data_IF_341094798143
#
_entry.id   IF_341094798143
#
_cell.length_a   1.000
_cell.length_b   1.000
_cell.length_c   1.000
_cell.angle_alpha   90.00
_cell.angle_beta   90.00
_cell.angle_gamma   90.00
#
_symmetry.space_group_name_H-M   'P 1'
#
loop_
_entity.id
_entity.type
_entity.pdbx_description
1 polymer ?
#
# COMPACT_ATOMS: atom_id res chain seq x y z
N UNK A 1 38.97 6.02 -42.62
CA UNK A 1 38.10 5.73 -41.24
C UNK A 1 37.15 5.59 -41.36
N UNK A 2 35.97 5.30 -42.05
CA UNK A 2 34.18 5.92 -41.61
C UNK A 2 33.91 3.73 -41.43
N UNK A 3 34.49 3.24 -42.70
CA UNK A 3 34.55 1.61 -42.36
C UNK A 3 35.18 0.93 -41.28
N UNK A 4 36.41 1.22 -40.97
CA UNK A 4 37.04 0.29 -39.61
C UNK A 4 36.55 1.07 -38.45
N UNK A 5 35.57 2.21 -38.12
CA UNK A 5 34.73 2.51 -37.57
C UNK A 5 34.00 1.69 -36.78
N UNK A 6 32.93 1.43 -38.04
CA UNK A 6 31.64 0.27 -38.34
C UNK A 6 32.00 -0.70 -37.73
N UNK A 7 33.01 -1.68 -38.06
CA UNK A 7 33.55 -3.13 -37.59
C UNK A 7 33.69 -2.87 -36.33
N UNK A 8 34.55 -1.95 -35.71
CA UNK A 8 34.60 -1.72 -34.41
C UNK A 8 33.31 -1.72 -33.50
N UNK A 9 32.87 -0.90 -33.87
CA UNK A 9 31.34 -0.62 -33.46
C UNK A 9 30.39 -1.68 -33.33
N UNK A 10 29.88 -2.41 -34.50
CA UNK A 10 29.50 -3.72 -34.66
C UNK A 10 29.44 -4.96 -33.41
N UNK A 11 31.53 -5.31 -33.53
CA UNK A 11 32.08 -5.73 -32.80
C UNK A 11 31.85 -5.23 -31.28
N UNK A 12 31.74 -4.34 -30.79
CA UNK A 12 31.47 -3.76 -29.59
C UNK A 12 29.87 -4.26 -29.41
N UNK A 13 29.22 -3.75 -30.02
CA UNK A 13 27.58 -4.66 -29.87
C UNK A 13 27.46 -5.71 -30.15
N UNK A 14 28.08 -6.70 -30.19
CA UNK A 14 28.18 -7.74 -30.59
C UNK A 14 28.73 -8.65 -29.13
N UNK A 15 29.44 -7.76 -28.42
CA UNK A 15 30.70 -8.35 -27.16
C UNK A 15 29.14 -7.62 -26.33
N UNK A 16 28.84 -6.65 -25.97
CA UNK A 16 27.58 -6.38 -25.08
C UNK A 16 26.59 -7.20 -25.13
N UNK A 17 26.15 -7.41 -26.10
CA UNK A 17 24.81 -8.38 -26.46
C UNK A 17 25.19 -9.85 -25.99
N UNK A 18 26.71 -10.38 -25.86
CA UNK A 18 26.70 -11.66 -25.41
C UNK A 18 27.29 -12.00 -24.20
N UNK A 19 27.81 -10.50 -23.23
CA UNK A 19 27.96 -10.35 -22.07
C UNK A 19 26.64 -10.06 -21.48
N UNK A 20 25.81 -9.40 -21.82
CA UNK A 20 24.19 -9.49 -21.48
C UNK A 20 23.48 -10.56 -20.95
N UNK A 21 23.51 -11.36 -22.67
CA UNK A 21 23.24 -12.47 -22.28
C UNK A 21 23.89 -13.50 -21.35
N UNK A 22 25.37 -13.68 -21.33
CA UNK A 22 25.56 -14.68 -20.41
C UNK A 22 25.03 -13.92 -18.91
N UNK A 23 25.24 -12.73 -18.20
CA UNK A 23 25.02 -11.75 -17.17
C UNK A 23 23.34 -12.17 -17.03
N UNK A 24 22.78 -12.49 -18.12
CA UNK A 24 21.20 -13.05 -17.64
C UNK A 24 20.92 -14.18 -17.74
N UNK A 25 21.69 -15.30 -18.36
CA UNK A 25 22.04 -16.88 -18.53
C UNK A 25 22.32 -16.90 -16.04
N UNK A 26 23.18 -16.03 -16.05
CA UNK A 26 23.74 -16.72 -14.54
C UNK A 26 22.58 -16.01 -13.80
N UNK A 27 21.81 -14.63 -13.59
CA UNK A 27 20.73 -13.95 -13.00
C UNK A 27 19.57 -15.40 -13.25
N UNK A 28 19.62 -15.84 -14.31
CA UNK A 28 18.47 -17.15 -14.30
C UNK A 28 18.41 -18.22 -13.50
N UNK A 29 19.75 -18.84 -13.43
CA UNK A 29 19.69 -19.42 -12.87
C UNK A 29 20.16 -19.33 -11.35
N UNK A 30 20.75 -18.63 -10.72
CA UNK A 30 20.62 -17.79 -9.58
C UNK A 30 18.96 -17.66 -8.42
N UNK A 31 18.03 -17.06 -9.95
CA UNK A 31 16.59 -17.37 -9.35
C UNK A 31 15.82 -18.42 -9.64
N UNK A 32 16.60 -19.14 -10.13
CA UNK A 32 16.23 -20.96 -10.09
C UNK A 32 16.09 -21.58 -8.96
N UNK A 33 17.49 -21.22 -8.10
CA UNK A 33 17.77 -22.00 -6.67
C UNK A 33 17.12 -20.71 -5.81
N UNK A 34 17.23 -19.63 -5.83
CA UNK A 34 16.38 -18.88 -5.20
C UNK A 34 14.81 -18.83 -4.72
N UNK A 35 14.03 -18.85 -6.16
CA UNK A 35 13.22 -18.99 -6.04
C UNK A 35 12.13 -20.51 -5.61
N UNK A 36 13.52 -21.91 -5.37
CA UNK A 36 12.80 -23.07 -5.75
C UNK A 36 11.93 -22.78 -4.02
N UNK A 37 11.21 -23.43 -3.96
CA UNK A 37 10.15 -24.08 -2.96
C UNK A 37 10.36 -25.61 -2.91
N UNK A 38 10.80 -26.03 -1.46
CA UNK A 38 11.12 -27.69 -1.20
C UNK A 38 9.75 -28.04 -1.06
N UNK A 39 9.59 -29.25 -1.50
CA UNK A 39 8.14 -29.93 -1.20
C UNK A 39 7.38 -29.94 -0.36
N UNK A 40 8.02 -29.80 1.52
CA UNK A 40 7.48 -29.29 2.67
C UNK A 40 6.65 -28.02 2.59
N UNK A 41 7.30 -27.38 2.16
CA UNK A 41 6.30 -25.68 2.00
C UNK A 41 5.59 -25.52 0.44
N UNK A 42 5.60 -26.43 -0.20
CA UNK A 42 4.58 -26.62 -1.77
C UNK A 42 3.46 -26.97 -0.94
N UNK A 43 3.04 -28.32 0.26
CA UNK A 43 2.42 -29.31 0.73
C UNK A 43 1.68 -28.44 1.31
N UNK A 44 2.38 -27.63 2.52
CA UNK A 44 1.92 -26.83 3.26
C UNK A 44 0.88 -25.91 2.51
N UNK A 45 2.13 -25.11 1.39
CA UNK A 45 1.02 -23.82 0.79
C UNK A 45 -0.28 -24.60 0.11
N UNK A 46 -0.02 -25.83 -0.10
CA UNK A 46 -1.42 -26.31 -1.19
C UNK A 46 -2.89 -26.81 0.43
N UNK A 47 -1.76 -27.20 1.23
CA UNK A 47 -2.75 -27.28 2.64
C UNK A 47 -3.82 -26.04 2.98
N UNK A 48 -2.81 -25.34 3.61
CA UNK A 48 -3.05 -24.18 3.96
C UNK A 48 -4.00 -22.94 2.73
N UNK A 49 -3.51 -23.30 1.53
CA UNK A 49 -4.48 -22.60 0.78
C UNK A 49 -5.87 -23.10 -0.08
N UNK A 50 -5.83 -24.12 0.94
CA UNK A 50 -7.14 -25.39 -0.04
C UNK A 50 -8.11 -24.49 1.32
N UNK A 51 -7.44 -24.89 2.74
CA UNK A 51 -8.20 -24.37 4.30
C UNK A 51 -8.56 -22.84 3.98
N UNK A 52 -7.90 -21.96 2.85
CA UNK A 52 -8.22 -21.04 2.68
C UNK A 52 -9.51 -20.62 2.06
N UNK A 53 -9.51 -20.77 0.57
CA UNK A 53 -10.65 -21.80 -0.19
C UNK A 53 -12.22 -22.18 0.41
N UNK A 54 -11.90 -22.87 1.78
CA UNK A 54 -13.02 -23.46 2.44
C UNK A 54 -13.68 -22.83 3.53
N UNK A 55 -13.11 -21.57 3.95
CA UNK A 55 -13.63 -20.59 4.78
C UNK A 55 -15.06 -20.03 4.42
N UNK A 56 -16.09 -19.88 5.50
CA UNK A 56 -17.50 -19.87 5.08
C UNK A 56 -17.47 -18.89 4.15
N UNK A 57 -16.87 -17.30 4.06
CA UNK A 57 -16.75 -15.90 3.44
C UNK A 57 -16.35 -16.24 2.27
N UNK A 58 -15.89 -17.65 1.76
CA UNK A 58 -15.28 -17.74 0.42
C UNK A 58 -16.12 -18.66 -0.07
N UNK A 59 -16.86 -19.52 0.64
CA UNK A 59 -17.51 -20.26 -0.09
C UNK A 59 -18.73 -20.47 -1.12
N UNK A 60 -19.39 -19.18 -0.68
CA UNK A 60 -20.57 -18.55 -1.55
C UNK A 60 -19.57 -18.18 -2.87
N UNK A 61 -18.46 -17.95 -3.12
CA UNK A 61 -18.11 -18.23 -4.57
C UNK A 61 -17.14 -19.38 -5.05
N UNK A 62 -18.39 -20.25 -4.89
CA UNK A 62 -17.67 -21.54 -4.84
C UNK A 62 -18.39 -22.06 -6.42
N UNK A 63 -19.62 -21.33 -6.38
CA UNK A 63 -20.12 -21.92 -7.81
C UNK A 63 -19.49 -21.41 -9.29
N UNK A 64 -19.43 -19.79 -8.99
CA UNK A 64 -18.88 -18.88 -9.52
C UNK A 64 -17.72 -19.33 -10.16
N UNK A 65 -16.82 -19.97 -9.25
CA UNK A 65 -15.69 -20.39 -9.54
C UNK A 65 -15.43 -21.53 -10.11
N UNK A 66 -16.22 -22.87 -10.01
CA UNK A 66 -16.47 -23.56 -10.38
C UNK A 66 -16.80 -24.09 -12.16
N UNK A 67 -18.21 -23.11 -12.10
CA UNK A 67 -18.39 -22.49 -13.61
C UNK A 67 -17.25 -21.88 -14.60
N UNK A 68 -16.17 -20.91 -13.95
CA UNK A 68 -15.22 -20.72 -14.76
C UNK A 68 -14.19 -21.68 -14.62
N UNK A 69 -13.76 -22.40 -13.74
CA UNK A 69 -12.82 -23.79 -14.14
C UNK A 69 -13.49 -24.66 -15.09
N UNK A 70 -14.31 -25.14 -15.10
CA UNK A 70 -15.05 -25.64 -16.26
C UNK A 70 -15.16 -24.75 -17.74
N UNK A 71 -15.19 -23.81 -17.56
CA UNK A 71 -15.42 -23.06 -19.15
C UNK A 71 -13.22 -22.90 -19.17
N UNK A 72 -12.83 -22.83 -18.53
CA UNK A 72 -10.98 -22.60 -18.79
C UNK A 72 -10.99 -24.10 -18.73
N UNK A 73 -11.10 -25.15 -18.73
CA UNK A 73 -10.89 -26.71 -19.09
C UNK A 73 -11.42 -26.53 -20.80
N UNK A 74 -12.50 -26.38 -20.80
CA UNK A 74 -12.39 -26.36 -22.34
C UNK A 74 -12.14 -25.24 -23.53
N UNK A 75 -11.48 -24.42 -22.84
CA UNK A 75 -10.77 -23.46 -23.59
C UNK A 75 -11.76 -22.32 -24.13
N UNK A 76 -12.94 -21.72 -23.17
CA UNK A 76 -13.68 -21.39 -23.71
C UNK A 76 -13.98 -19.55 -23.23
N UNK A 77 -12.51 -19.63 -21.62
CA UNK A 77 -12.11 -18.50 -21.59
C UNK A 77 -11.37 -17.42 -21.98
N UNK A 78 -11.49 -16.24 -22.50
CA UNK A 78 -10.31 -15.56 -23.23
C UNK A 78 -9.12 -15.18 -22.64
N UNK A 79 -7.91 -15.25 -22.80
CA UNK A 79 -6.54 -15.33 -22.27
C UNK A 79 -6.40 -14.15 -21.37
N UNK A 80 -7.15 -13.03 -21.75
CA UNK A 80 -7.14 -11.76 -21.00
C UNK A 80 -8.65 -11.53 -21.01
N UNK A 81 -9.29 -11.60 -19.58
CA UNK A 81 -10.49 -11.01 -20.10
C UNK A 81 -11.43 -9.86 -19.76
N UNK A 82 -12.34 -9.73 -19.98
CA UNK A 82 -12.34 -7.61 -20.13
C UNK A 82 -13.52 -7.70 -18.32
N UNK A 83 -12.77 -6.89 -17.36
CA UNK A 83 -13.30 -6.82 -16.21
C UNK A 83 -14.66 -6.10 -16.14
N UNK A 84 -15.09 -5.30 -17.45
CA UNK A 84 -16.64 -4.77 -17.07
C UNK A 84 -17.39 -5.79 -17.81
N UNK A 85 -17.45 -6.97 -18.26
CA UNK A 85 -18.70 -7.92 -18.74
C UNK A 85 -19.84 -8.68 -17.58
N UNK A 86 -20.55 -8.49 -17.99
CA UNK A 86 -21.73 -8.65 -17.38
C UNK A 86 -22.25 -9.45 -16.30
N UNK A 87 -20.79 -10.97 -16.77
CA UNK A 87 -20.94 -11.63 -16.13
C UNK A 87 -20.08 -12.47 -15.41
N UNK A 88 -19.57 -10.88 -14.32
CA UNK A 88 -18.47 -11.13 -13.87
C UNK A 88 -18.56 -10.80 -12.25
N UNK A 89 -19.48 -10.96 -11.84
CA UNK A 89 -20.35 -10.49 -10.52
C UNK A 89 -19.41 -10.20 -8.81
N UNK A 90 -17.68 -11.30 -9.62
CA UNK A 90 -17.08 -11.44 -8.18
C UNK A 90 -15.56 -10.49 -8.24
N UNK A 91 -14.60 -10.81 -7.80
CA UNK A 91 -13.45 -10.21 -7.62
C UNK A 91 -12.54 -10.99 -9.18
N UNK A 92 -12.92 -12.22 -9.19
CA UNK A 92 -12.11 -13.27 -9.87
C UNK A 92 -12.87 -12.98 -11.30
N UNK A 93 -12.39 -12.52 -12.35
CA UNK A 93 -12.52 -12.58 -13.47
C UNK A 93 -12.06 -13.29 -14.98
N UNK A 94 -11.13 -14.16 -14.38
CA UNK A 94 -10.66 -15.39 -15.15
C UNK A 94 -9.43 -16.10 -14.69
N UNK A 95 -8.86 -16.93 -15.39
CA UNK A 95 -7.84 -17.92 -15.31
C UNK A 95 -6.50 -16.97 -16.04
N UNK A 96 -5.76 -17.11 -15.11
CA UNK A 96 -4.23 -16.69 -15.67
C UNK A 96 -2.97 -17.85 -16.04
N UNK A 97 -3.06 -18.35 -17.33
CA UNK A 97 -2.35 -19.31 -17.85
C UNK A 97 -1.31 -18.94 -17.81
N UNK A 98 -0.90 -17.69 -18.08
CA UNK A 98 -0.05 -16.89 -19.04
C UNK A 98 0.46 -15.87 -18.44
N UNK A 99 1.57 -15.87 -17.94
CA UNK A 99 2.44 -14.58 -17.12
C UNK A 99 3.60 -14.34 -17.59
N UNK A 100 3.82 -14.47 -18.64
CA UNK A 100 4.44 -13.35 -19.73
C UNK A 100 4.74 -11.98 -19.45
N UNK A 101 5.68 -11.35 -20.20
CA UNK A 101 5.59 -9.85 -19.41
C UNK A 101 4.66 -9.24 -20.53
N UNK A 102 3.92 -9.56 -21.75
CA UNK A 102 3.48 -9.01 -22.56
C UNK A 102 1.84 -9.43 -22.17
N UNK A 103 1.91 -10.29 -21.82
CA UNK A 103 0.57 -10.80 -20.77
C UNK A 103 0.02 -9.74 -20.18
N UNK A 104 0.98 -9.51 -19.02
CA UNK A 104 0.80 -9.34 -17.39
C UNK A 104 0.70 -7.46 -17.73
N UNK A 105 1.63 -7.06 -18.49
CA UNK A 105 1.21 -5.53 -19.26
C UNK A 105 -0.14 -5.01 -19.52
N UNK A 106 -0.27 -6.21 -20.93
CA UNK A 106 -1.62 -6.09 -21.48
C UNK A 106 -2.84 -6.29 -20.02
N UNK A 107 -2.79 -7.53 -18.99
CA UNK A 107 -3.78 -7.40 -18.63
C UNK A 107 -3.73 -6.13 -17.43
N UNK A 108 -2.50 -5.21 -16.94
CA UNK A 108 -2.82 -4.41 -16.31
C UNK A 108 -3.06 -2.85 -16.60
N UNK A 109 -3.10 -3.19 -18.19
CA UNK A 109 -3.58 -2.38 -18.87
C UNK A 109 -5.29 -1.86 -18.94
N UNK A 110 -5.84 -3.30 -18.69
CA UNK A 110 -7.17 -3.29 -18.60
C UNK A 110 -7.53 -3.40 -16.82
N UNK A 111 -6.82 -3.29 -16.09
CA UNK A 111 -6.98 -2.95 -14.45
C UNK A 111 -7.48 -4.52 -14.11
N UNK A 112 -6.67 -5.71 -14.87
CA UNK A 112 -6.67 -6.94 -14.03
C UNK A 112 -5.31 -7.22 -14.05
N UNK A 113 -5.47 -8.51 -12.50
CA UNK A 113 -3.84 -8.50 -12.11
C UNK A 113 -3.72 -9.85 -11.71
N UNK A 114 -3.12 -11.12 -11.79
CA UNK A 114 -2.72 -12.19 -11.19
C UNK A 114 -2.99 -12.44 -9.58
N UNK A 115 -3.77 -13.15 -9.13
CA UNK A 115 -3.82 -13.82 -7.98
C UNK A 115 -3.94 -14.72 -7.69
N UNK A 116 -3.09 -15.83 -6.96
CA UNK A 116 -3.31 -17.07 -6.64
C UNK A 116 -2.05 -18.18 -5.46
N UNK A 117 -2.88 -18.35 -4.89
CA UNK A 117 -2.38 -19.30 -3.69
C UNK A 117 -2.10 -20.97 -4.16
N UNK A 118 -2.93 -21.47 -4.41
CA UNK A 118 -3.12 -23.22 -5.24
C UNK A 118 -3.32 -22.81 -6.77
N UNK A 119 -2.69 -23.82 -7.01
CA UNK A 119 -3.40 -24.23 -9.23
C UNK A 119 -3.01 -22.96 -9.75
N UNK A 120 -3.47 -22.52 -10.92
CA UNK A 120 -3.26 -21.46 -11.76
C UNK A 120 -3.48 -20.38 -11.26
N UNK A 121 -2.87 -19.32 -11.15
CA UNK A 121 -3.48 -17.89 -11.11
C UNK A 121 -4.84 -17.45 -11.24
N UNK A 122 -5.46 -17.02 -10.76
CA UNK A 122 -6.78 -15.85 -11.37
C UNK A 122 -6.83 -14.29 -11.84
N UNK A 123 -7.22 -14.06 -12.61
CA UNK A 123 -7.58 -13.09 -12.67
C UNK A 123 -8.09 -12.10 -12.13
N UNK A 124 -7.80 -11.39 -11.45
CA UNK A 124 -8.75 -10.19 -10.53
C UNK A 124 -9.20 -8.90 -10.85
N UNK A 125 -9.92 -8.58 -10.48
CA UNK A 125 -10.82 -6.93 -10.76
C UNK A 125 -11.71 -7.20 -9.62
N UNK A 126 -11.34 -6.07 -8.44
CA UNK A 126 -12.60 -6.03 -7.69
C UNK A 126 -13.27 -5.27 -7.93
N UNK A 127 -14.55 -5.36 -7.39
CA UNK A 127 -15.76 -4.51 -7.57
C UNK A 127 -15.23 -2.91 -6.93
N UNK A 128 -14.29 -2.82 -5.75
CA UNK A 128 -14.16 -1.66 -5.27
C UNK A 128 -12.09 -1.68 -5.48
N UNK A 129 -12.03 -0.18 -5.42
CA UNK A 129 -10.40 -0.48 -6.80
C UNK A 129 -9.75 0.34 -4.84
N UNK A 130 -8.94 -0.16 -4.31
CA UNK A 130 -8.02 0.64 -3.65
C UNK A 130 -6.60 1.70 -4.31
N UNK A 131 -6.78 3.07 -4.67
CA UNK A 131 -6.21 3.83 -4.84
C UNK A 131 -5.46 5.07 -4.12
N UNK A 132 -4.62 5.57 -4.53
CA UNK A 132 -4.04 6.75 -3.75
C UNK A 132 -3.56 7.98 -5.47
N UNK A 133 -4.92 8.67 -4.42
CA UNK A 133 -3.94 10.02 -5.60
C UNK A 133 -3.23 10.88 -4.51
N UNK A 134 -1.88 11.37 -4.97
CA UNK A 134 -0.75 11.92 -4.39
C UNK A 134 -1.21 13.14 -3.43
N UNK A 135 -2.08 13.64 -3.94
CA UNK A 135 -2.41 14.58 -3.17
C UNK A 135 -3.17 14.03 -1.70
N UNK A 136 -3.89 13.29 -1.87
CA UNK A 136 -4.09 12.47 -0.16
C UNK A 136 -2.79 12.25 0.44
N UNK A 137 -1.86 11.65 0.19
CA UNK A 137 -0.96 10.68 0.86
C UNK A 137 -0.60 11.36 1.72
N UNK A 138 -0.99 10.65 2.80
CA UNK A 138 -0.38 10.89 4.58
C UNK A 138 0.94 10.17 4.92
N UNK A 139 2.16 10.83 5.30
CA UNK A 139 3.32 10.50 6.13
C UNK A 139 2.72 10.41 7.68
N UNK A 140 2.97 9.25 8.37
CA UNK A 140 2.86 8.94 9.87
C UNK A 140 3.86 9.70 10.58
N UNK A 141 3.37 10.42 11.71
CA UNK A 141 4.62 11.14 12.44
C UNK A 141 5.83 10.02 13.08
N UNK A 142 5.37 9.10 13.02
CA UNK A 142 6.02 7.78 13.56
C UNK A 142 7.07 7.65 12.20
N UNK A 143 6.71 7.51 11.12
CA UNK A 143 7.23 7.39 9.79
C UNK A 143 8.43 8.61 9.93
N UNK A 144 7.97 9.79 10.09
CA UNK A 144 8.90 11.17 9.68
C UNK A 144 9.70 11.45 11.18
N UNK A 145 9.48 10.65 11.85
CA UNK A 145 10.18 10.61 12.95
C UNK A 145 11.43 9.81 12.77
N UNK A 146 11.35 8.29 12.29
CA UNK A 146 12.15 7.34 11.89
C UNK A 146 13.33 8.06 10.95
N UNK A 147 12.56 8.90 9.68
CA UNK A 147 13.37 9.00 8.71
C UNK A 147 14.13 10.40 9.40
N UNK A 148 14.21 11.19 9.39
CA UNK A 148 14.74 12.34 10.44
C UNK A 148 15.99 11.85 10.82
N UNK A 149 15.62 10.86 11.54
CA UNK A 149 16.78 9.72 12.66
C UNK A 149 18.14 9.40 11.76
N UNK A 150 18.42 9.38 10.19
CA UNK A 150 19.42 9.22 9.35
C UNK A 150 19.76 7.79 9.60
N UNK A 151 19.18 7.05 10.17
CA UNK A 151 19.47 5.55 9.95
C UNK A 151 19.14 4.91 9.23
N UNK A 152 18.46 5.10 7.93
CA UNK A 152 18.36 4.12 7.26
C UNK A 152 18.54 4.88 5.89
N UNK A 153 19.00 4.09 4.53
CA UNK A 153 19.34 4.11 3.63
C UNK A 153 17.83 3.44 2.59
N UNK A 154 17.46 4.50 1.74
CA UNK A 154 16.67 3.98 1.05
C UNK A 154 17.33 3.79 -0.91
N UNK A 155 17.04 2.45 -1.44
CA UNK A 155 17.57 2.59 -2.74
C UNK A 155 15.85 2.19 -3.55
N UNK A 156 16.15 1.61 -5.10
CA UNK A 156 15.46 1.50 -5.76
C UNK A 156 15.98 -0.23 -6.94
N UNK A 157 15.80 -0.63 -7.03
CA UNK A 157 16.13 -1.62 -8.26
C UNK A 157 17.56 -2.38 -7.97
N UNK A 158 17.79 -1.79 -6.89
CA UNK A 158 19.36 -3.08 -6.36
C UNK A 158 19.24 -4.18 -5.56
N UNK A 159 18.14 -4.67 -5.31
CA UNK A 159 18.04 -5.94 -4.51
C UNK A 159 16.43 -6.64 -4.85
N UNK A 160 15.97 -6.95 -6.28
CA UNK A 160 14.63 -7.37 -6.48
C UNK A 160 14.59 -8.73 -5.96
N UNK A 161 15.59 -9.61 -5.95
CA UNK A 161 15.32 -10.75 -5.87
C UNK A 161 14.85 -10.92 -4.01
N UNK A 162 16.05 -10.18 -3.14
CA UNK A 162 15.58 -9.93 -1.82
C UNK A 162 14.59 -9.93 -1.38
N UNK A 163 13.93 -8.86 -1.79
CA UNK A 163 12.46 -7.93 -1.31
C UNK A 163 11.25 -9.02 -1.70
N UNK A 164 11.38 -9.46 -3.18
CA UNK A 164 10.49 -10.43 -3.54
C UNK A 164 10.52 -11.96 -2.64
N UNK A 165 11.51 -12.31 -2.11
CA UNK A 165 11.55 -12.96 -1.08
C UNK A 165 11.03 -12.71 0.11
N UNK A 166 11.73 -11.80 0.48
CA UNK A 166 11.09 -11.12 1.97
C UNK A 166 9.97 -11.07 2.00
N UNK A 167 9.28 -10.41 0.58
CA UNK A 167 7.77 -10.24 0.51
C UNK A 167 6.77 -11.30 0.67
N UNK A 168 7.67 -12.47 0.55
CA UNK A 168 7.03 -13.99 0.36
C UNK A 168 7.17 -14.45 1.79
N UNK A 169 7.45 -14.27 2.48
CA UNK A 169 7.71 -14.83 3.99
C UNK A 169 6.66 -14.87 5.23
N UNK A 170 6.46 -15.64 5.72
CA UNK A 170 5.60 -15.83 6.65
C UNK A 170 5.13 -14.86 7.62
N UNK A 171 4.10 -14.26 7.66
CA UNK A 171 4.42 -13.05 8.97
C UNK A 171 3.65 -13.57 10.29
N UNK A 172 4.09 -12.91 11.67
CA UNK A 172 3.62 -13.77 12.40
C UNK A 172 1.89 -12.97 12.85
N UNK A 173 1.65 -13.81 12.73
CA UNK A 173 -0.45 -13.76 13.55
C UNK A 173 -1.03 -13.30 12.36
N UNK A 174 -0.70 -13.75 10.76
CA UNK A 174 -1.51 -13.79 9.87
C UNK A 174 -1.71 -15.46 9.86
N UNK A 175 -2.64 -15.89 9.05
CA UNK A 175 -3.27 -17.30 8.59
C UNK A 175 -1.90 -17.20 6.59
N UNK A 176 -1.10 -18.22 7.14
CA UNK A 176 0.38 -18.09 6.16
C UNK A 176 -0.12 -18.74 4.56
N UNK A 177 -0.87 -18.32 4.10
CA UNK A 177 -1.07 -18.28 2.94
C UNK A 177 -0.52 -17.17 1.91
N UNK A 178 0.46 -17.27 1.46
CA UNK A 178 1.21 -16.38 0.53
C UNK A 178 0.85 -16.85 -0.87
N UNK A 179 0.54 -15.67 -2.25
CA UNK A 179 0.24 -15.27 -2.94
C UNK A 179 1.16 -15.28 -4.10
N UNK A 180 2.52 -14.86 -3.60
CA UNK A 180 4.11 -14.96 -4.63
C UNK A 180 4.54 -16.56 -4.24
N UNK A 181 3.99 -17.33 -5.22
CA UNK A 181 4.53 -18.31 -5.16
C UNK A 181 5.60 -18.54 -6.18
N UNK A 182 6.27 -19.25 -6.54
CA UNK A 182 7.42 -19.43 -7.53
C UNK A 182 7.35 -18.93 -8.80
N UNK A 183 6.29 -19.29 -9.36
CA UNK A 183 5.75 -19.01 -10.51
C UNK A 183 5.29 -17.49 -10.45
N UNK A 184 5.15 -16.64 -9.60
CA UNK A 184 4.98 -15.06 -9.42
C UNK A 184 6.33 -14.65 -9.06
N UNK A 185 6.72 -15.11 -8.87
CA UNK A 185 8.21 -14.78 -8.50
C UNK A 185 8.79 -14.65 -9.38
N UNK A 186 9.06 -15.87 -10.77
CA UNK A 186 9.60 -15.24 -12.34
C UNK A 186 9.47 -14.67 -12.42
N UNK A 187 7.74 -14.74 -12.57
CA UNK A 187 7.11 -14.01 -13.33
C UNK A 187 7.38 -11.78 -13.09
N UNK A 188 7.23 -11.54 -12.01
CA UNK A 188 7.93 -10.67 -11.53
C UNK A 188 9.31 -10.05 -12.08
N UNK A 189 10.14 -11.24 -11.60
CA UNK A 189 11.38 -11.03 -11.80
C UNK A 189 11.76 -10.92 -13.43
N UNK A 190 10.90 -11.39 -14.70
CA UNK A 190 10.53 -11.40 -15.99
C UNK A 190 10.25 -9.53 -16.14
N UNK A 191 9.09 -8.99 -15.08
CA UNK A 191 8.82 -7.62 -15.43
C UNK A 191 10.06 -6.69 -15.19
N UNK A 192 11.19 -6.96 -14.21
CA UNK A 192 11.93 -6.53 -13.77
C UNK A 192 12.76 -6.09 -14.72
N UNK A 193 13.34 -7.08 -15.21
CA UNK A 193 14.32 -7.09 -16.26
C UNK A 193 14.21 -6.73 -17.60
N UNK A 194 12.33 -6.68 -17.82
CA UNK A 194 12.09 -5.53 -18.51
C UNK A 194 11.55 -4.63 -18.16
N UNK A 195 12.25 -3.72 -16.86
CA UNK A 195 12.13 -2.59 -16.83
C UNK A 195 10.62 -2.17 -16.53
N UNK A 196 9.77 -2.67 -16.07
CA UNK A 196 8.55 -2.79 -15.57
C UNK A 196 8.36 -2.62 -14.26
N UNK A 197 8.65 -3.86 -13.33
CA UNK A 197 8.80 -3.99 -11.81
C UNK A 197 9.87 -3.15 -11.48
N UNK A 198 9.89 -2.47 -10.28
CA UNK A 198 10.63 -1.62 -9.53
C UNK A 198 10.46 -2.22 -8.04
N UNK A 199 11.35 -2.46 -7.43
CA UNK A 199 12.24 -2.98 -6.13
C UNK A 199 12.10 -1.27 -5.08
N UNK A 200 11.47 -1.31 -3.96
CA UNK A 200 11.97 -0.35 -3.17
C UNK A 200 12.47 -1.12 -1.55
N UNK A 201 13.91 -0.71 -1.80
CA UNK A 201 14.89 -1.38 -0.53
C UNK A 201 15.16 -0.42 0.98
N UNK A 202 14.53 -0.99 2.20
CA UNK A 202 15.65 0.30 3.35
C UNK A 202 16.53 -0.92 3.71
N UNK A 203 17.93 -0.22 3.86
CA UNK A 203 18.96 -0.66 4.64
C UNK A 203 19.30 -0.01 6.06
N UNK A 204 19.83 -0.84 6.77
CA UNK A 204 20.33 -0.18 7.82
C UNK A 204 21.63 0.25 7.48
N UNK A 205 22.63 0.84 8.80
CA UNK A 205 24.09 1.38 8.67
C UNK A 205 24.88 0.18 8.34
N UNK A 206 24.16 -0.97 8.81
CA UNK A 206 25.39 -2.21 9.02
C UNK A 206 25.13 -2.58 6.94
N UNK A 207 24.17 -2.25 6.26
CA UNK A 207 23.73 -2.74 5.28
C UNK A 207 22.90 -3.73 4.98
N UNK A 208 22.11 -4.13 5.79
CA UNK A 208 20.72 -5.29 6.06
C UNK A 208 19.54 -4.69 5.91
N UNK A 209 18.72 -5.50 4.94
CA UNK A 209 17.86 -5.08 4.22
C UNK A 209 16.91 -5.33 5.58
N UNK A 210 16.11 -4.30 5.88
CA UNK A 210 15.19 -3.80 7.19
C UNK A 210 13.87 -3.72 6.79
N UNK A 211 13.64 -3.47 5.70
CA UNK A 211 11.99 -3.48 4.44
C UNK A 211 12.13 -3.25 3.41
N UNK A 212 10.83 -3.19 2.81
CA UNK A 212 10.81 -2.49 1.23
C UNK A 212 9.22 -3.13 0.96
N UNK A 213 9.29 -3.30 -0.51
CA UNK A 213 8.66 -3.99 -1.15
C UNK A 213 8.75 -3.51 -2.52
N UNK A 214 7.70 -4.11 -3.34
CA UNK A 214 7.42 -4.00 -5.13
C UNK A 214 6.64 -3.89 -5.70
N UNK A 215 7.01 -3.31 -7.25
CA UNK A 215 5.65 -2.61 -7.66
C UNK A 215 5.85 -2.94 -9.22
N UNK A 216 4.88 -2.56 -9.89
CA UNK A 216 4.49 -2.50 -11.22
C UNK A 216 4.40 -0.92 -11.76
N UNK A 217 5.18 -0.55 -12.59
CA UNK A 217 5.46 0.69 -12.99
C UNK A 217 4.44 0.73 -14.64
N UNK A 218 3.70 1.07 -15.13
CA UNK A 218 3.00 0.94 -16.35
C UNK A 218 2.03 2.51 -16.93
N UNK A 219 2.70 3.39 -17.66
CA UNK A 219 2.39 4.56 -18.54
C UNK A 219 2.86 5.74 -17.17
N UNK A 220 1.44 6.70 -16.06
CA UNK A 220 1.50 7.15 -15.41
C UNK A 220 0.88 6.58 -13.86
N UNK A 221 0.77 5.35 -13.99
CA UNK A 221 0.29 4.31 -12.98
C UNK A 221 1.51 3.75 -12.28
N UNK A 222 1.80 3.31 -11.01
CA UNK A 222 2.41 2.64 -9.86
C UNK A 222 1.41 1.54 -9.37
N UNK A 223 1.40 0.64 -9.79
CA UNK A 223 0.55 -0.43 -9.17
C UNK A 223 1.70 -1.76 -8.14
N UNK A 224 0.95 -1.60 -6.50
CA UNK A 224 2.18 -1.41 -5.89
C UNK A 224 1.74 -3.26 -5.30
N UNK A 225 2.29 -4.52 -5.09
CA UNK A 225 2.17 -5.44 -5.19
C UNK A 225 1.80 -6.49 -3.61
N UNK A 226 3.45 -5.79 -2.85
CA UNK A 226 3.82 -6.29 -1.84
C UNK A 226 4.84 -5.46 -1.34
N UNK A 227 4.46 -5.48 0.20
CA UNK A 227 5.43 -4.75 1.17
C UNK A 227 6.15 -5.94 2.19
N UNK A 228 7.55 -5.78 3.31
CA UNK A 228 7.93 -6.21 4.55
C UNK A 228 8.71 -5.04 4.88
N UNK A 229 8.25 -5.41 6.46
CA UNK A 229 9.04 -4.64 7.21
C UNK A 229 9.68 -5.76 8.41
N UNK A 230 10.73 -5.50 8.65
CA UNK A 230 11.83 -6.12 9.71
C UNK A 230 12.25 -4.73 10.55
N UNK A 231 11.97 -4.32 10.63
CA UNK A 231 12.14 -3.20 11.51
C UNK A 231 10.89 -1.88 11.55
N UNK A 232 10.99 -1.79 12.84
CA UNK A 232 9.56 -0.32 12.52
C UNK A 232 9.83 0.54 11.73
N UNK A 233 8.70 0.66 11.30
CA UNK A 233 8.54 2.00 10.42
C UNK A 233 8.75 1.55 9.12
N UNK A 234 9.96 0.90 8.52
CA UNK A 234 10.63 0.61 7.49
C UNK A 234 9.80 0.23 5.92
N UNK A 235 8.71 -0.26 6.12
CA UNK A 235 7.88 -0.39 4.75
C UNK A 235 7.39 1.06 4.54
N UNK A 236 6.88 1.84 5.53
CA UNK A 236 6.54 3.32 5.61
C UNK A 236 7.36 4.05 5.02
N UNK A 237 9.07 3.48 5.73
CA UNK A 237 9.61 4.63 4.77
C UNK A 237 9.76 4.28 3.45
N UNK A 238 9.87 2.92 3.22
CA UNK A 238 9.40 2.61 1.51
C UNK A 238 8.64 3.75 0.85
N UNK A 239 7.39 3.51 1.22
CA UNK A 239 6.08 4.12 0.32
C UNK A 239 6.16 5.70 0.99
N UNK A 240 6.95 6.13 1.49
CA UNK A 240 7.50 7.57 1.64
C UNK A 240 8.25 8.28 0.64
N UNK A 241 9.26 7.45 1.01
CA UNK A 241 10.20 7.95 -0.30
C UNK A 241 9.64 7.43 -1.82
N UNK A 242 9.10 6.23 -2.22
CA UNK A 242 8.67 5.88 -3.48
C UNK A 242 7.46 7.09 -3.89
N UNK A 243 6.60 7.13 -3.23
CA UNK A 243 5.64 8.60 -3.21
C UNK A 243 6.14 9.91 -3.73
N UNK A 244 6.94 10.19 -2.76
CA UNK A 244 7.77 11.42 -3.20
C UNK A 244 8.40 11.42 -5.11
N UNK A 245 8.98 10.06 -5.28
CA UNK A 245 9.17 10.25 -6.80
C UNK A 245 8.70 9.97 -7.52
N UNK A 246 7.42 9.22 -7.06
CA UNK A 246 6.55 9.21 -7.96
C UNK A 246 5.48 10.90 -8.51
N UNK A 247 5.54 11.43 -7.84
CA UNK A 247 4.78 12.94 -7.77
C UNK A 247 5.85 13.74 -8.39
N UNK A 248 7.21 13.62 -8.40
CA UNK A 248 7.89 14.43 -9.23
C UNK A 248 8.24 13.60 -10.40
N UNK A 249 8.30 12.23 -11.06
CA UNK A 249 8.06 11.70 -12.28
C UNK A 249 7.06 11.83 -12.47
N UNK A 250 5.56 12.37 -11.98
CA UNK A 250 4.78 12.79 -12.70
C UNK A 250 3.37 11.98 -13.00
N UNK A 251 3.73 10.69 -12.19
CA UNK A 251 2.65 9.93 -12.03
C UNK A 251 1.32 10.19 -11.67
N UNK A 252 0.44 9.18 -12.02
CA UNK A 252 -1.06 9.98 -11.85
C UNK A 252 -1.93 9.33 -10.59
N UNK A 253 -1.54 8.15 -9.93
CA UNK A 253 -1.84 7.27 -8.83
C UNK A 253 -1.36 6.30 -8.55
N UNK A 254 -1.42 5.92 -7.01
CA UNK A 254 -1.01 4.11 -6.90
C UNK A 254 -2.11 3.25 -6.44
N UNK A 255 -2.06 1.81 -7.26
CA UNK A 255 -3.33 0.83 -7.18
C UNK A 255 -2.44 -0.07 -6.22
N UNK A 256 -3.36 -0.34 -5.23
CA UNK A 256 -2.82 -1.29 -4.68
C UNK A 256 -4.06 -2.40 -4.68
N UNK A 257 -4.82 -2.60 -5.34
CA UNK A 257 -5.68 -3.36 -5.28
C UNK A 257 -7.35 -3.31 -4.69
N UNK A 258 -6.71 -3.74 -2.97
CA UNK A 258 -7.37 -4.18 -2.11
C UNK A 258 -7.42 -2.85 -1.10
N UNK A 259 -8.11 -2.12 0.11
CA UNK A 259 -7.50 -1.45 1.07
C UNK A 259 -7.50 -2.31 1.98
N UNK A 260 -6.74 -2.08 2.76
CA UNK A 260 -6.18 -2.39 4.43
C UNK A 260 -5.94 -1.52 5.46
N UNK A 261 -5.85 -1.58 6.48
CA UNK A 261 -5.54 -0.64 7.25
C UNK A 261 -4.45 0.28 7.03
N UNK A 262 -3.39 -0.51 6.48
CA UNK A 262 -1.83 0.05 6.60
C UNK A 262 -2.12 1.48 5.37
N UNK A 263 -3.02 1.00 4.34
CA UNK A 263 -3.12 1.80 3.55
C UNK A 263 -4.30 3.27 3.47
N UNK A 264 -4.89 2.66 3.92
CA UNK A 264 -5.98 4.04 4.84
C UNK A 264 -5.22 4.73 5.71
N UNK A 265 -3.99 4.04 6.84
CA UNK A 265 -2.74 5.63 6.97
C UNK A 265 -2.37 6.18 5.98
N UNK A 266 -2.25 5.71 4.82
CA UNK A 266 -1.41 6.73 3.73
C UNK A 266 -2.40 7.30 3.17
N UNK A 267 -3.94 7.28 3.56
CA UNK A 267 -4.97 8.21 2.48
C UNK A 267 -4.95 7.67 1.48
N UNK A 268 -5.17 6.16 0.82
CA UNK A 268 -5.76 5.48 -0.04
C UNK A 268 -7.25 5.39 0.00
N UNK A 269 -8.45 5.67 -1.08
CA UNK A 269 -9.13 5.65 -1.28
C UNK A 269 -10.25 4.62 -2.06
N UNK A 270 -10.98 4.13 -1.77
CA UNK A 270 -11.55 2.90 -2.74
C UNK A 270 -12.89 3.54 -3.70
N UNK A 271 -12.51 3.42 -5.24
CA UNK A 271 -13.47 4.12 -5.66
C UNK A 271 -14.11 2.85 -6.37
N UNK A 272 -15.21 2.75 -7.04
CA UNK A 272 -15.70 1.79 -8.35
C UNK A 272 -15.34 1.50 -9.73
N UNK A 273 -15.05 -0.24 -9.66
CA UNK A 273 -13.98 -0.58 -10.55
C UNK A 273 -14.54 0.39 -11.95
N UNK A 274 -15.39 0.51 -12.39
CA UNK A 274 -15.91 1.80 -13.80
C UNK A 274 -15.18 2.40 -13.88
N UNK A 275 -14.93 3.86 -12.96
CA UNK A 275 -14.12 4.65 -12.12
C UNK A 275 -12.57 4.67 -12.22
N UNK A 276 -12.41 3.04 -11.65
CA UNK A 276 -10.75 2.83 -12.39
C UNK A 276 -10.56 2.87 -13.08
N UNK A 277 -11.19 1.99 -14.11
CA UNK A 277 -10.91 1.46 -15.24
C UNK A 277 -10.81 2.41 -16.13
N UNK A 278 -11.84 3.78 -16.10
CA UNK A 278 -11.75 4.37 -17.08
C UNK A 278 -10.36 5.45 -16.70
N UNK A 279 -9.98 5.52 -15.80
CA UNK A 279 -9.16 6.41 -15.46
C UNK A 279 -7.78 5.46 -15.87
N UNK A 280 -7.25 4.54 -15.12
CA UNK A 280 -6.18 3.31 -15.77
C UNK A 280 -5.80 3.10 -16.92
N UNK A 281 -6.95 3.23 -18.09
CA UNK A 281 -6.89 2.89 -19.58
C UNK A 281 -6.02 4.18 -20.13
N UNK A 282 -6.07 5.73 -19.62
CA UNK A 282 -5.93 6.79 -20.05
C UNK A 282 -4.15 6.91 -19.78
N UNK A 283 -4.05 6.82 -17.83
CA UNK A 283 -2.96 6.87 -17.38
C UNK A 283 -2.02 5.67 -18.08
N UNK A 284 -2.14 4.49 -18.26
CA UNK A 284 -1.13 3.30 -19.12
C UNK A 284 -1.27 3.64 -20.21
N UNK A 285 -1.70 4.57 -20.87
CA UNK A 285 -1.41 4.69 -21.85
C UNK A 285 -0.62 6.23 -22.66
N UNK A 286 -0.63 6.97 -21.34
CA UNK A 286 0.67 7.91 -21.20
C UNK A 286 1.79 7.94 -21.15
N UNK A 287 2.98 8.63 -21.39
CA UNK A 287 4.19 7.77 -21.88
C UNK A 287 4.70 8.05 -20.42
N UNK A 288 5.25 6.50 -20.17
CA UNK A 288 5.60 6.05 -18.57
C UNK A 288 7.34 5.99 -18.66
N UNK A 289 7.91 5.63 -17.60
CA UNK A 289 9.05 5.34 -17.46
C UNK A 289 9.72 3.70 -18.09
N UNK A 290 9.98 3.30 -18.16
CA UNK A 290 10.99 1.82 -18.30
C UNK A 290 12.27 2.13 -18.59
N UNK A 291 12.93 1.24 -17.43
CA UNK A 291 13.97 1.03 -16.95
C UNK A 291 14.54 0.92 -15.66
N UNK A 292 15.49 1.05 -15.19
CA UNK A 292 16.21 1.00 -13.44
C UNK A 292 15.64 2.15 -13.17
N UNK A 293 15.53 2.89 -11.62
CA UNK A 293 15.21 3.36 -10.68
C UNK A 293 16.32 3.26 -10.30
N UNK A 294 16.40 4.61 -10.12
CA UNK A 294 17.46 5.41 -8.76
C UNK A 294 16.99 6.44 -7.54
N UNK A 295 17.35 6.25 -6.40
CA UNK A 295 16.82 7.13 -5.35
C UNK A 295 17.27 8.27 -5.82
N UNK A 296 16.78 9.26 -6.46
CA UNK A 296 17.35 11.28 -6.19
C UNK A 296 17.17 11.50 -4.80
N UNK A 297 15.69 11.20 -4.13
CA UNK A 297 15.48 12.37 -2.89
C UNK A 297 15.62 10.95 -2.01
N UNK A 298 16.70 11.40 -0.82
CA UNK A 298 16.87 10.71 0.65
C UNK A 298 15.29 10.61 1.46
N UNK A 299 15.48 9.96 2.75
CA UNK A 299 14.27 9.65 3.84
C UNK A 299 14.38 11.29 4.41
N UNK A 300 15.53 11.41 4.58
CA UNK A 300 15.61 13.03 5.39
C UNK A 300 14.94 14.28 4.72
N UNK A 301 15.24 14.38 3.51
CA UNK A 301 14.71 15.15 2.54
C UNK A 301 13.41 15.28 2.63
N UNK A 302 13.05 13.95 2.27
CA UNK A 302 11.33 13.57 1.88
C UNK A 302 10.55 13.71 3.63
N UNK A 303 10.93 14.01 4.87
CA UNK A 303 10.78 13.81 6.03
C UNK A 303 10.35 15.28 6.31
N UNK A 304 11.39 16.35 5.65
CA UNK A 304 11.45 17.86 5.71
C UNK A 304 10.01 18.29 4.54
N UNK A 305 9.63 17.66 3.32
CA UNK A 305 8.71 18.13 2.53
C UNK A 305 7.87 18.90 2.76
N UNK A 306 7.32 20.04 2.77
CA UNK A 306 5.90 20.55 3.06
C UNK A 306 5.48 20.47 1.95
N UNK A 307 6.04 20.32 0.65
CA UNK A 307 5.06 20.31 -0.58
C UNK A 307 3.81 19.70 -0.96
N UNK A 308 3.77 18.31 -0.26
CA UNK A 308 2.68 17.08 -0.63
C UNK A 308 1.65 18.49 0.20
N UNK A 309 1.94 18.63 1.71
CA UNK A 309 1.37 19.49 2.36
C UNK A 309 0.62 20.62 1.94
N UNK A 310 1.10 21.36 1.19
CA UNK A 310 0.68 22.57 0.52
C UNK A 310 -0.17 22.66 -0.39
N UNK A 311 -0.16 21.29 -1.18
CA UNK A 311 -0.84 21.24 -2.39
C UNK A 311 -2.58 20.52 -1.70
N UNK A 312 -2.01 19.57 -0.47
CA UNK A 312 -3.36 19.22 0.48
C UNK A 312 -3.82 20.34 1.66
N UNK A 313 -3.33 21.64 1.61
CA UNK A 313 -3.94 22.20 2.46
C UNK A 313 -4.89 23.53 0.89
N UNK A 314 -4.00 23.81 -0.07
CA UNK A 314 -4.80 24.36 -1.12
C UNK A 314 -5.86 23.98 -1.28
N UNK A 315 -6.19 22.84 -1.52
CA UNK A 315 -7.57 21.45 -1.59
C UNK A 315 -8.21 21.50 -0.74
N UNK A 316 -7.79 21.57 0.39
CA UNK A 316 -8.95 21.67 1.39
C UNK A 316 -9.39 23.52 2.32
N UNK A 317 -8.71 23.93 1.36
CA UNK A 317 -9.35 25.47 1.33
C UNK A 317 -10.72 25.76 0.90
N UNK A 318 -11.89 26.09 1.26
CA UNK A 318 -12.51 26.25 0.51
C UNK A 318 -12.75 27.21 -0.77
N UNK A 319 -13.53 26.69 -1.58
CA UNK A 319 -13.36 28.10 -2.58
C UNK A 319 -13.42 29.45 -2.58
N UNK A 320 -12.31 30.32 -3.11
CA UNK A 320 -13.09 32.12 -2.86
C UNK A 320 -14.25 32.57 -2.77
N UNK A 321 -15.18 31.51 -3.79
CA UNK A 321 -16.42 31.88 -3.87
C UNK A 321 -17.32 31.73 -2.50
N UNK A 322 -16.69 30.80 -1.59
CA UNK A 322 -17.47 30.39 -0.55
C UNK A 322 -17.35 31.48 0.87
N UNK A 323 -15.98 32.23 0.42
CA UNK A 323 -15.25 33.21 1.87
C UNK A 323 -15.91 34.45 1.69
N UNK A 324 -16.22 34.80 0.47
CA UNK A 324 -16.69 35.68 0.05
C UNK A 324 -18.56 35.98 0.21
N UNK A 325 -19.25 35.12 0.54
CA UNK A 325 -20.38 34.70 0.57
C UNK A 325 -20.71 35.45 2.34
N UNK A 326 -19.95 35.50 3.26
CA UNK A 326 -20.39 35.94 4.41
C UNK A 326 -20.00 37.16 5.04
N UNK A 327 -18.72 37.95 4.38
CA UNK A 327 -18.97 39.41 4.45
C UNK A 327 -19.64 40.41 3.78
N UNK A 328 -20.88 39.70 2.95
CA UNK A 328 -21.59 40.70 2.48
C UNK A 328 -23.13 41.41 3.27
N UNK A 329 -23.40 40.20 4.01
CA UNK A 329 -24.65 40.60 4.98
C UNK A 329 -24.41 41.62 6.47
N UNK A 330 -23.17 42.19 6.82
CA UNK A 330 -23.37 42.44 7.85
C UNK A 330 -22.54 44.11 7.54
N UNK A 331 -22.90 44.82 6.40
CA UNK A 331 -22.54 45.99 6.06
C UNK A 331 -23.63 47.07 5.40
N UNK A 332 -24.63 46.67 5.89
CA UNK A 332 -25.67 47.67 5.51
C UNK A 332 -26.93 48.17 6.22
N UNK A 333 -26.52 47.68 8.07
CA UNK A 333 -27.42 48.27 8.93
C UNK A 333 -27.00 49.39 10.10
N UNK A 334 -26.11 50.27 9.01
CA UNK A 334 -25.93 51.19 10.32
C UNK A 334 -25.90 52.39 9.20
N UNK A 335 -27.23 52.64 8.80
CA UNK A 335 -27.52 54.38 8.88
C UNK A 335 -29.39 54.84 8.71
N UNK A 336 -29.36 54.73 10.02
CA UNK A 336 -31.23 55.02 9.84
C UNK A 336 -31.47 55.75 11.39
N UNK A 337 -31.25 57.25 11.64
CA UNK A 337 -31.57 58.12 13.20
C UNK A 337 -33.00 57.81 13.26
N UNK A 338 -33.62 58.15 14.55
CA UNK A 338 -34.79 57.88 15.66
C UNK A 338 -35.97 58.78 14.70
N UNK A 339 -37.54 58.44 15.08
CA UNK A 339 -38.59 58.97 15.58
C UNK A 339 -39.18 57.96 15.70
N UNK A 340 -39.81 58.24 17.05
CA UNK A 340 -41.10 56.83 17.54
C UNK A 340 -42.42 57.11 17.37
N UNK A 341 -43.27 56.44 17.84
CA UNK A 341 -43.50 56.54 19.54
C UNK A 341 -44.19 55.01 19.52
N UNK A 342 -45.28 54.96 20.91
CA UNK A 342 -44.55 53.84 21.44
C UNK A 342 -46.00 52.49 21.55
N UNK A 343 -45.83 51.62 22.52
CA UNK A 343 -46.37 50.65 22.32
C UNK A 343 -45.90 49.14 22.73
N UNK A 344 -45.58 48.72 24.44
CA UNK A 344 -45.62 47.37 24.49
C UNK A 344 -44.07 46.82 24.64
N UNK A 345 -43.44 46.73 26.40
CA UNK A 345 -42.36 45.91 26.62
C UNK A 345 -42.83 44.83 27.43
N UNK A 346 -42.15 43.74 27.68
CA UNK A 346 -41.26 42.82 26.74
C UNK A 346 -41.05 41.85 27.10
N UNK A 347 -41.42 40.68 26.16
CA UNK A 347 -41.02 39.63 25.98
C UNK A 347 -39.23 39.21 25.76
N UNK A 348 -38.09 39.42 26.72
CA UNK A 348 -36.99 38.51 26.45
C UNK A 348 -36.53 37.78 26.16
N UNK A 349 -35.99 37.36 24.64
CA UNK A 349 -35.14 36.29 24.69
C UNK A 349 -33.95 36.74 24.50
N UNK A 350 -32.89 36.27 25.55
CA UNK A 350 -31.52 36.59 25.79
C UNK A 350 -31.10 35.97 24.25
N UNK A 351 -30.37 37.04 23.65
CA UNK A 351 -29.41 36.36 22.80
C UNK A 351 -28.51 35.66 23.92
N UNK A 352 -28.30 34.60 22.89
CA UNK A 352 -27.11 33.61 23.50
C UNK A 352 -25.64 34.01 22.67
N UNK A 353 -24.66 34.11 23.53
CA UNK A 353 -23.19 34.49 23.06
C UNK A 353 -22.33 33.32 22.16
N UNK A 354 -21.62 33.72 21.60
CA UNK A 354 -20.72 33.12 20.77
C UNK A 354 -20.22 31.70 21.18
N UNK A 355 -20.41 30.85 21.68
CA UNK A 355 -19.57 29.65 22.86
C UNK A 355 -20.71 28.29 22.29
N UNK A 356 -21.18 27.84 21.28
CA UNK A 356 -21.98 26.78 21.15
C UNK A 356 -21.78 25.29 19.99
N UNK A 357 -20.02 26.18 19.67
CA UNK A 357 -19.60 25.32 18.33
C UNK A 357 -18.81 24.53 18.92
N UNK A 358 -18.26 24.55 19.92
CA UNK A 358 -17.67 23.70 20.96
C UNK A 358 -18.47 22.79 21.52
N UNK A 359 -19.71 22.69 21.92
CA UNK A 359 -20.80 21.93 22.36
C UNK A 359 -21.20 20.81 21.26
N UNK A 360 -20.94 21.50 19.73
CA UNK A 360 -21.78 20.99 19.05
C UNK A 360 -20.58 19.56 18.39
N UNK A 361 -18.91 19.79 18.86
CA UNK A 361 -17.97 19.15 18.36
C UNK A 361 -17.71 17.99 19.25
N UNK A 362 -18.05 18.83 20.86
CA UNK A 362 -18.05 17.73 21.91
C UNK A 362 -18.81 16.40 21.64
N UNK A 363 -20.21 17.02 21.60
CA UNK A 363 -21.47 15.75 21.06
C UNK A 363 -20.90 14.72 19.98
N UNK A 364 -20.60 15.47 19.09
CA UNK A 364 -19.94 14.57 17.71
C UNK A 364 -18.89 13.54 18.15
N UNK A 365 -17.74 14.22 18.69
CA UNK A 365 -16.95 13.17 19.93
C UNK A 365 -17.25 12.44 20.70
N UNK A 366 -18.63 12.47 21.39
CA UNK A 366 -18.85 11.61 22.03
C UNK A 366 -19.90 10.63 21.39
N UNK A 367 -20.11 11.15 20.22
CA UNK A 367 -20.98 10.29 19.73
C UNK A 367 -20.23 9.16 19.05
N UNK A 368 -19.17 9.41 18.17
CA UNK A 368 -18.02 8.55 17.81
C UNK A 368 -16.94 7.67 18.26
N UNK A 369 -17.02 8.06 19.85
CA UNK A 369 -16.53 7.10 21.12
C UNK A 369 -17.95 6.14 21.39
N UNK A 370 -18.89 6.67 21.29
CA UNK A 370 -20.54 5.53 22.02
C UNK A 370 -20.04 4.59 20.43
N UNK A 371 -19.81 4.92 19.75
CA UNK A 371 -19.93 4.10 18.32
C UNK A 371 -18.63 2.71 18.23
N UNK A 372 -17.75 4.08 18.39
CA UNK A 372 -16.65 3.14 18.79
C UNK A 372 -16.71 1.62 19.99
N UNK A 373 -16.82 2.45 21.18
CA UNK A 373 -17.73 0.92 22.37
C UNK A 373 -18.74 0.26 22.00
N UNK A 374 -19.57 0.61 21.40
CA UNK A 374 -20.89 -0.40 20.74
C UNK A 374 -20.14 -1.22 19.95
N UNK A 375 -19.29 -0.13 18.68
CA UNK A 375 -18.42 -1.74 17.83
C UNK A 375 -17.51 -2.47 18.37
N UNK A 376 -16.91 -2.11 19.80
CA UNK A 376 -15.90 -3.03 19.87
C UNK A 376 -16.24 -4.11 20.67
N UNK A 377 -17.65 -3.66 21.59
CA UNK A 377 -18.54 -4.42 22.31
C UNK A 377 -19.50 -5.43 20.81
N UNK A 378 -19.66 -4.72 20.15
CA UNK A 378 -19.79 -5.90 19.14
C UNK A 378 -18.93 -7.21 18.36
N UNK A 379 -17.72 -6.65 18.52
CA UNK A 379 -16.17 -7.71 18.04
C UNK A 379 -16.36 -8.27 19.03
N UNK A 380 -16.63 -8.16 20.76
CA UNK A 380 -16.38 -8.96 21.90
C UNK A 380 -17.21 -10.09 21.97
N UNK A 381 -18.70 -9.73 21.32
CA UNK A 381 -19.93 -10.48 21.04
C UNK A 381 -19.75 -11.83 20.25
N UNK A 382 -18.71 -11.26 18.99
CA UNK A 382 -18.59 -11.90 17.85
C UNK A 382 -17.26 -12.73 17.74
N UNK A 383 -16.61 -12.34 19.22
CA UNK A 383 -15.24 -13.47 19.58
C UNK A 383 -14.12 -13.37 18.87
N UNK A 384 -14.29 -12.06 18.48
CA UNK A 384 -13.10 -11.16 17.53
C UNK A 384 -12.17 -10.24 18.16
N UNK A 385 -12.06 -10.51 19.41
CA UNK A 385 -11.47 -9.52 20.33
C UNK A 385 -11.15 -10.82 21.64
N UNK A 386 -10.17 -10.71 22.28
CA UNK A 386 -9.66 -11.08 23.73
C UNK A 386 -9.40 -10.26 24.43
N UNK A 387 -10.18 -10.43 25.86
CA UNK A 387 -10.41 -9.52 27.03
C UNK A 387 -8.90 -8.73 27.29
N UNK A 388 -7.64 -9.05 27.11
CA UNK A 388 -6.40 -8.99 27.17
C UNK A 388 -5.90 -7.33 26.45
N UNK A 389 -6.67 -7.27 25.66
CA UNK A 389 -6.10 -5.69 24.77
C UNK A 389 -6.60 -4.69 25.19
N UNK A 390 -7.34 -4.12 26.06
CA UNK A 390 -7.81 -3.05 26.94
C UNK A 390 -7.02 -2.70 28.05
N UNK A 391 -6.09 -2.58 27.93
CA UNK A 391 -5.02 -1.64 28.80
C UNK A 391 -4.62 -0.18 27.94
N UNK A 392 -5.37 1.09 28.15
CA UNK A 392 -4.52 2.07 27.95
C UNK A 392 -3.64 2.46 29.02
N UNK A 393 -2.20 3.38 28.76
CA UNK A 393 -1.76 4.13 29.65
C UNK A 393 -2.16 5.50 29.42
N UNK A 394 -2.89 6.18 31.17
CA UNK A 394 -2.73 7.19 31.44
C UNK A 394 -2.15 7.68 32.75
N UNK A 395 -1.75 8.92 32.68
CA UNK A 395 -0.82 9.02 33.49
C UNK A 395 -0.73 8.94 35.29
N UNK A 396 0.26 8.64 35.84
CA UNK A 396 1.00 8.80 36.92
C UNK A 396 2.42 9.11 37.26
N UNK A 397 2.58 10.70 37.79
CA UNK A 397 3.64 11.25 38.28
C UNK A 397 3.39 11.24 39.64
N UNK A 398 5.34 11.25 40.15
CA UNK A 398 5.62 11.82 41.67
C UNK A 398 5.02 11.10 42.23
N UNK A 399 5.96 10.52 42.90
CA UNK A 399 5.86 10.01 45.05
C UNK A 399 7.47 9.56 45.08
N UNK A 400 7.95 10.36 45.63
CA UNK A 400 8.78 9.77 46.63
C UNK A 400 8.62 9.06 47.81
N UNK A 401 9.26 7.83 48.35
CA UNK A 401 9.78 7.34 49.14
C UNK A 401 10.70 6.39 49.38
N UNK A 402 11.87 6.77 50.64
CA UNK A 402 12.99 5.78 51.33
C UNK A 402 12.59 4.18 51.05
N UNK A 403 13.57 3.31 51.08
CA UNK A 403 13.62 2.26 51.76
C UNK A 403 14.51 1.30 51.00
N UNK A 404 15.85 1.18 52.23
CA UNK A 404 16.59 -0.46 52.35
C UNK A 404 16.47 -1.46 51.55
N UNK A 405 17.77 -2.01 50.83
CA UNK A 405 18.03 -3.16 50.30
C UNK A 405 18.47 -4.45 51.74
N UNK A 406 18.56 -5.66 51.82
CA UNK A 406 18.99 -6.74 50.55
C UNK A 406 18.36 -8.12 50.65
N UNK A 407 18.91 -8.52 49.67
CA UNK A 407 19.88 -9.88 49.87
C UNK A 407 18.62 -11.10 49.43
N UNK A 408 19.56 -11.82 48.19
CA UNK A 408 20.04 -13.26 47.67
C UNK A 408 20.25 -13.46 46.72
N UNK A 409 21.47 -13.72 46.50
CA UNK A 409 22.25 -14.78 45.41
C UNK A 409 21.93 -16.39 45.88
N UNK A 410 21.61 -17.19 45.50
CA UNK A 410 22.37 -17.85 43.82
C UNK A 410 22.40 -18.68 42.86
N UNK A 411 22.78 -19.52 42.56
CA UNK A 411 23.84 -19.51 41.77
C UNK A 411 24.13 -20.16 40.43
N UNK A 412 25.33 -19.97 39.78
CA UNK A 412 26.32 -20.60 38.56
C UNK A 412 25.66 -22.47 38.29
N UNK A 413 26.10 -23.01 37.63
CA UNK A 413 26.02 -23.76 35.90
C UNK A 413 25.85 -24.93 35.61
N UNK A 414 25.91 -25.27 34.71
CA UNK A 414 27.36 -24.98 33.29
C UNK A 414 26.56 -25.67 32.20
N UNK A 415 26.86 -24.55 30.59
CA UNK A 415 27.03 -25.39 29.50
C UNK A 415 26.10 -26.49 29.40
N UNK A 416 26.15 -26.16 27.65
CA UNK A 416 26.67 -26.54 26.31
C UNK A 416 25.96 -26.57 24.91
N UNK A 417 26.56 -26.45 23.93
CA UNK A 417 26.40 -25.51 22.70
C UNK A 417 25.36 -26.20 21.52
N UNK A 418 25.17 -25.43 20.40
CA UNK A 418 24.90 -25.92 18.84
C UNK A 418 24.73 -24.65 18.59
N UNK A 419 25.47 -23.72 17.10
CA UNK A 419 26.23 -24.36 16.01
C UNK A 419 25.50 -24.39 14.71
N UNK A 420 25.25 -24.11 13.53
CA UNK A 420 25.77 -23.64 12.91
C UNK A 420 24.32 -22.35 12.07
#
# INVERSE_FOLDING_TARGET
MSSLNRLMQASVAEIESVEAAGTMSEIRSSREELFREPPYEWAKRVVLGTAWSLKPDNIGDMPGLTKLWLKDQVGLLPRIPDPRSEEQAGIVVGVARDLSVTTLVAAAKRGIYPLGHVGAPKWCSPKTRAVLFFDDFHISKSARRSMRKGQYRVTFDQAFEEVIVACSEPRPGHWHVNWITPAMKHAYARLFDAGFAHSIEVWDHEGNLKGGGYGVAIGRVFIGESLFSHARDTSKIAVAVLMRHLVEWGYSFVDTKLMNPLMESFGFQEIPRDRFLSMNEKAMNAQGWVGRWEVEIGPEEVATCTRIEKRQRQKRRPPESLVGAYDGVWRSSRHAGPDGPPGSRPGRCRLARPGSQLGACRRARRAVRRSRRLYAAFRLRQGLLSPLQLRTPEMVGAGRADGAVPGAVPARQPDRPEAL
#
